data_IF_587466334395
#
_entry.id   IF_587466334395
#
_cell.length_a   1.000
_cell.length_b   1.000
_cell.length_c   1.000
_cell.angle_alpha   90.00
_cell.angle_beta   90.00
_cell.angle_gamma   90.00
#
_symmetry.space_group_name_H-M   'P 1'
#
loop_
_entity.id
_entity.type
_entity.pdbx_description
1 polymer ?
#
# COMPACT_ATOMS: atom_id res chain seq x y z
N UNK A 1 -5.68 10.02 -3.89
CA UNK A 1 -6.89 9.92 -4.06
C UNK A 1 -6.29 8.87 -5.93
N UNK A 2 -5.67 9.64 -6.73
CA UNK A 2 -5.41 9.25 -8.31
C UNK A 2 -5.00 7.76 -8.10
N UNK A 3 -4.04 7.81 -6.77
CA UNK A 3 -3.75 6.35 -7.52
C UNK A 3 -4.80 4.96 -6.63
N UNK A 4 -5.59 5.57 -5.77
CA UNK A 4 -6.68 5.02 -5.54
C UNK A 4 -7.90 4.61 -6.30
N UNK A 5 -8.06 5.45 -6.97
CA UNK A 5 -9.25 5.83 -8.39
C UNK A 5 -8.71 4.82 -9.15
N UNK A 6 -7.17 5.05 -9.57
CA UNK A 6 -6.76 3.46 -10.44
C UNK A 6 -6.52 2.49 -9.98
N UNK A 7 -6.76 1.98 -8.90
CA UNK A 7 -7.15 1.00 -8.59
C UNK A 7 -8.27 0.20 -8.61
N UNK A 8 -9.06 0.83 -8.43
CA UNK A 8 -10.46 0.66 -8.50
C UNK A 8 -10.94 0.51 -10.18
N UNK A 9 -9.85 0.61 -11.27
CA UNK A 9 -10.28 -0.13 -12.20
C UNK A 9 -9.48 -0.95 -13.18
N UNK A 10 -8.48 -0.72 -12.47
CA UNK A 10 -7.13 -2.00 -12.84
C UNK A 10 -6.94 -3.04 -11.77
N UNK A 11 -6.26 -4.00 -12.03
CA UNK A 11 -6.42 -5.01 -10.84
C UNK A 11 -5.22 -4.37 -10.52
N UNK A 12 -5.97 -4.53 -8.84
CA UNK A 12 -5.15 -4.11 -7.86
C UNK A 12 -3.79 -4.11 -7.45
N UNK A 13 -2.98 -5.55 -8.04
CA UNK A 13 -2.11 -6.07 -7.80
C UNK A 13 -0.64 -5.49 -8.95
N UNK A 14 -1.92 -4.89 -10.14
CA UNK A 14 -0.86 -4.05 -11.02
C UNK A 14 -0.37 -2.72 -10.42
N UNK A 15 -1.23 -2.13 -9.88
CA UNK A 15 -1.31 -0.91 -9.10
C UNK A 15 -0.13 -0.65 -8.04
N UNK A 16 0.13 -1.76 -7.38
CA UNK A 16 0.94 -2.11 -6.34
C UNK A 16 1.79 -1.96 -6.75
N UNK A 17 2.85 -3.58 -7.81
CA UNK A 17 4.00 -3.45 -8.51
C UNK A 17 4.25 -2.13 -9.12
N UNK A 18 3.39 -1.39 -9.81
CA UNK A 18 3.29 -0.37 -10.38
C UNK A 18 4.08 1.01 -9.30
N UNK A 19 3.20 1.15 -8.15
CA UNK A 19 3.55 2.26 -6.90
C UNK A 19 5.12 1.43 -6.51
N UNK A 20 5.70 0.48 -6.62
CA UNK A 20 6.55 -0.12 -6.09
C UNK A 20 7.66 0.20 -6.82
N UNK A 21 7.08 -0.49 -8.07
CA UNK A 21 8.56 0.37 -9.16
C UNK A 21 8.82 1.85 -9.11
N UNK A 22 7.92 2.47 -8.97
CA UNK A 22 8.42 3.84 -9.15
C UNK A 22 9.08 4.05 -7.94
N UNK A 23 8.72 3.96 -6.92
CA UNK A 23 9.28 3.89 -5.77
C UNK A 23 10.40 3.47 -5.59
N UNK A 24 11.11 2.68 -6.08
CA UNK A 24 12.04 1.99 -6.29
C UNK A 24 13.38 2.83 -7.43
N UNK A 25 12.64 2.93 -8.22
CA UNK A 25 13.27 4.13 -9.40
C UNK A 25 13.67 5.75 -8.43
N UNK A 26 12.55 6.15 -7.92
CA UNK A 26 13.22 7.51 -7.02
C UNK A 26 13.70 7.11 -5.45
N UNK A 27 13.89 6.20 -5.40
CA UNK A 27 14.99 5.71 -4.43
C UNK A 27 16.38 5.58 -4.89
N UNK A 28 16.66 5.32 -6.15
CA UNK A 28 17.69 5.58 -7.09
C UNK A 28 18.07 6.39 -7.60
N UNK A 29 17.01 7.46 -7.85
CA UNK A 29 17.25 8.98 -8.11
C UNK A 29 17.97 9.88 -6.95
N UNK A 30 17.01 9.22 -5.91
CA UNK A 30 17.29 10.32 -4.50
C UNK A 30 18.85 9.74 -4.10
N UNK A 31 19.09 9.07 -4.56
CA UNK A 31 20.63 8.30 -3.71
C UNK A 31 21.64 9.22 -4.57
N UNK A 32 21.25 8.94 -5.68
CA UNK A 32 22.30 9.44 -6.87
C UNK A 32 22.06 11.17 -6.61
N UNK A 33 21.24 11.77 -6.39
CA UNK A 33 20.92 13.51 -6.23
C UNK A 33 21.83 13.38 -4.59
N UNK A 34 21.33 12.53 -3.78
CA UNK A 34 21.65 12.93 -2.65
C UNK A 34 23.50 12.37 -2.19
N UNK A 35 23.96 12.37 -2.83
CA UNK A 35 25.67 12.15 -2.86
C UNK A 35 26.27 12.98 -1.37
N UNK A 36 26.92 13.75 -2.17
CA UNK A 36 27.72 15.10 -1.39
C UNK A 36 27.08 16.18 -1.14
N UNK A 37 25.96 15.61 -1.86
CA UNK A 37 24.82 17.19 -1.60
C UNK A 37 24.40 17.43 -0.06
N UNK A 38 24.19 15.88 0.47
CA UNK A 38 23.26 16.44 1.72
C UNK A 38 23.85 17.02 2.57
N UNK A 39 25.75 17.10 2.37
CA UNK A 39 26.32 17.90 3.32
C UNK A 39 26.23 19.18 3.07
N UNK A 40 26.39 19.62 1.99
CA UNK A 40 26.26 21.18 1.17
C UNK A 40 25.23 21.23 1.08
N UNK A 41 23.92 20.82 1.09
CA UNK A 41 22.49 20.98 1.17
C UNK A 41 22.18 21.46 2.63
N UNK A 42 22.34 21.20 3.45
CA UNK A 42 22.42 21.46 4.79
C UNK A 42 23.36 22.64 5.04
N UNK A 43 24.50 22.78 4.19
CA UNK A 43 25.52 24.51 4.61
C UNK A 43 25.11 26.01 3.67
N UNK A 44 24.37 24.91 2.59
CA UNK A 44 24.02 26.02 1.60
C UNK A 44 22.53 26.74 1.32
N UNK A 45 22.68 27.87 1.96
CA UNK A 45 21.25 28.53 1.98
C UNK A 45 20.23 29.00 0.91
N UNK A 46 21.23 28.70 -0.31
CA UNK A 46 20.74 29.08 -1.20
C UNK A 46 20.06 27.93 -2.38
N UNK A 47 18.75 28.67 -2.89
CA UNK A 47 18.25 27.11 -3.65
C UNK A 47 18.51 26.86 -5.13
N UNK A 48 19.47 26.13 -4.80
CA UNK A 48 20.22 25.47 -6.06
C UNK A 48 19.02 24.20 -6.66
N UNK A 49 19.15 24.57 -8.25
CA UNK A 49 18.46 22.87 -9.32
C UNK A 49 18.47 21.59 -8.28
N UNK A 50 20.08 21.22 -7.87
CA UNK A 50 19.76 20.12 -7.00
C UNK A 50 18.58 19.99 -5.66
N UNK A 51 18.54 20.77 -5.07
CA UNK A 51 17.74 21.03 -4.10
C UNK A 51 16.35 20.73 -4.66
N UNK A 52 15.95 21.50 -5.56
CA UNK A 52 14.32 21.51 -6.18
C UNK A 52 14.36 19.97 -6.91
N UNK A 53 15.32 18.99 -7.45
CA UNK A 53 15.38 18.14 -7.55
C UNK A 53 15.04 17.07 -6.80
N UNK A 54 15.94 17.15 -5.60
CA UNK A 54 15.56 16.41 -4.71
C UNK A 54 14.04 16.31 -3.83
N UNK A 55 13.74 17.53 -3.79
CA UNK A 55 12.09 17.66 -2.97
C UNK A 55 10.95 17.43 -3.80
N UNK A 56 11.82 17.49 -5.63
CA UNK A 56 10.50 17.09 -6.65
C UNK A 56 10.70 15.56 -6.16
N UNK A 57 11.70 14.62 -6.35
CA UNK A 57 11.71 13.23 -6.51
C UNK A 57 11.26 12.60 -5.19
N UNK A 58 11.59 13.42 -3.98
CA UNK A 58 10.87 12.82 -2.66
C UNK A 58 9.69 12.76 -2.21
N UNK A 59 9.01 13.83 -3.16
CA UNK A 59 6.98 14.47 -3.10
C UNK A 59 7.17 12.86 -4.01
N UNK A 60 7.47 12.89 -5.54
CA UNK A 60 6.86 11.96 -5.80
C UNK A 60 7.13 10.04 -5.31
N UNK A 61 8.10 10.24 -5.05
CA UNK A 61 8.92 8.55 -4.02
C UNK A 61 7.41 8.69 -2.95
N UNK A 62 6.92 9.57 -2.08
CA UNK A 62 6.05 9.69 -0.77
C UNK A 62 4.74 9.51 -1.70
N UNK A 63 3.86 10.19 -2.74
CA UNK A 63 2.63 10.09 -3.41
C UNK A 63 3.20 9.11 -3.47
N UNK A 64 3.71 8.17 -4.11
CA UNK A 64 3.71 6.80 -4.48
C UNK A 64 3.53 5.62 -3.19
N UNK A 65 4.63 6.09 -2.22
CA UNK A 65 4.71 4.69 -1.10
C UNK A 65 3.50 5.13 0.16
N UNK A 66 2.78 6.11 0.37
CA UNK A 66 1.94 6.22 0.80
C UNK A 66 0.77 5.76 0.60
N UNK A 67 0.31 5.26 -0.96
CA UNK A 67 -1.08 4.66 -0.81
C UNK A 67 -0.51 3.26 -0.84
N UNK A 68 0.49 2.52 -0.58
CA UNK A 68 1.16 1.20 -0.72
C UNK A 68 -0.14 0.58 0.60
N UNK A 69 0.04 0.93 1.84
CA UNK A 69 -0.34 0.72 2.94
C UNK A 69 -1.89 0.05 2.83
N UNK A 70 -2.88 1.39 2.23
CA UNK A 70 -4.40 1.19 1.87
C UNK A 70 -4.20 0.21 0.85
N UNK A 71 -3.75 0.47 -0.31
CA UNK A 71 -4.27 -1.13 -1.28
C UNK A 71 -3.69 -2.15 -1.00
N UNK A 72 -2.80 -2.35 -0.09
CA UNK A 72 -2.39 -3.69 0.65
C UNK A 72 -3.97 -4.29 1.54
N UNK A 73 -4.11 -3.48 2.14
CA UNK A 73 -5.31 -3.79 3.01
C UNK A 73 -6.20 -3.77 1.99
N UNK A 74 -6.94 -3.13 1.10
CA UNK A 74 -8.05 -3.48 0.36
C UNK A 74 -7.58 -4.85 -0.45
N UNK A 75 -6.26 -5.23 -0.79
CA UNK A 75 -6.05 -6.51 -1.98
C UNK A 75 -6.23 -7.22 -0.96
N UNK A 76 -5.87 -7.58 0.34
CA UNK A 76 -6.43 -8.52 1.46
C UNK A 76 -7.65 -8.77 1.40
N UNK A 77 -8.24 -7.92 1.87
CA UNK A 77 -9.80 -7.95 2.21
C UNK A 77 -10.34 -8.08 0.98
N UNK A 78 -10.18 -8.49 -0.46
CA UNK A 78 -10.35 -8.80 -2.07
C UNK A 78 -10.40 -10.69 -1.54
N UNK A 79 -9.46 -11.51 -0.57
CA UNK A 79 -9.27 -12.35 -0.47
C UNK A 79 -9.90 -12.65 0.41
N UNK A 80 -10.52 -12.22 1.59
CA UNK A 80 -10.65 -12.57 3.07
C UNK A 80 -12.48 -12.52 3.69
N UNK A 81 -12.74 -13.73 4.01
CA UNK A 81 -14.30 -13.44 4.36
C UNK A 81 -14.88 -12.33 4.72
N UNK A 82 -15.70 -11.61 4.82
CA UNK A 82 -16.23 -10.20 5.71
C UNK A 82 -16.28 -10.59 7.24
N UNK A 83 -16.78 -11.73 7.63
CA UNK A 83 -16.52 -12.11 9.34
C UNK A 83 -14.60 -11.64 9.74
N UNK A 84 -13.93 -12.22 8.31
CA UNK A 84 -12.81 -11.52 9.47
C UNK A 84 -11.77 -11.26 8.95
N UNK A 85 -12.90 -9.53 8.37
CA UNK A 85 -11.96 -8.12 8.01
C UNK A 85 -11.38 -7.51 8.96
N UNK A 86 -12.30 -7.63 9.93
CA UNK A 86 -11.85 -7.00 11.39
C UNK A 86 -10.25 -7.75 12.32
N UNK A 87 -10.68 -9.09 12.19
CA UNK A 87 -9.60 -10.19 12.50
C UNK A 87 -8.31 -9.58 11.41
N UNK A 88 -8.28 -9.63 9.89
CA UNK A 88 -7.68 -9.10 9.56
C UNK A 88 -6.82 -7.76 9.13
N UNK A 89 -7.72 -7.00 9.51
CA UNK A 89 -6.78 -5.26 9.45
C UNK A 89 -6.20 -5.60 11.16
N UNK A 90 -6.70 -6.30 12.04
CA UNK A 90 -5.68 -6.24 13.29
C UNK A 90 -4.29 -6.95 13.21
N UNK A 91 -4.35 -8.07 12.43
CA UNK A 91 -3.13 -8.81 11.72
C UNK A 91 -2.23 -7.54 11.23
N UNK A 92 -2.73 -6.85 10.29
CA UNK A 92 -2.39 -6.45 9.01
C UNK A 92 -1.56 -4.72 9.97
N UNK A 93 -2.04 -4.19 10.70
CA UNK A 93 -1.94 -3.02 11.62
C UNK A 93 -0.73 -3.83 12.59
N UNK A 94 -0.72 -4.99 13.18
CA UNK A 94 0.63 -5.25 14.36
C UNK A 94 1.76 -5.51 13.53
N UNK A 95 1.75 -6.08 12.22
CA UNK A 95 2.76 -6.61 11.30
C UNK A 95 3.33 -4.80 10.84
N UNK A 96 1.94 -4.05 10.16
CA UNK A 96 3.04 -2.75 10.31
C UNK A 96 3.74 -2.23 11.46
N UNK A 97 2.62 -2.03 12.69
CA UNK A 97 3.41 -1.67 14.02
C UNK A 97 4.98 -2.37 14.26
N UNK A 98 4.95 -3.50 13.69
CA UNK A 98 6.09 -4.49 13.94
C UNK A 98 7.27 -4.01 13.15
N UNK A 99 7.21 -3.52 11.71
CA UNK A 99 7.64 -2.88 10.77
C UNK A 99 7.93 -1.65 11.31
N UNK A 100 7.22 -0.81 11.47
CA UNK A 100 7.58 0.78 11.87
C UNK A 100 8.22 0.53 13.74
N UNK A 101 8.60 -0.03 14.49
CA UNK A 101 9.52 0.00 15.17
C UNK A 101 10.40 -0.96 14.98
N UNK A 102 10.68 -1.79 14.22
CA UNK A 102 12.29 -2.63 13.68
C UNK A 102 13.08 -1.66 12.85
N UNK A 103 12.18 -1.18 11.48
CA UNK A 103 12.33 -0.43 10.56
C UNK A 103 13.76 0.57 11.03
N UNK A 104 13.46 1.81 11.49
CA UNK A 104 14.35 2.72 12.00
C UNK A 104 15.59 2.11 12.69
N UNK A 105 15.08 1.23 13.40
CA UNK A 105 16.56 0.39 14.12
C UNK A 105 17.40 0.13 13.26
N UNK A 106 16.99 -0.78 12.25
CA UNK A 106 18.12 -1.26 11.41
C UNK A 106 18.31 -0.44 10.34
N UNK A 107 17.50 0.72 9.56
CA UNK A 107 18.13 1.48 9.00
C UNK A 107 19.42 2.23 9.93
N UNK A 108 18.70 2.71 11.25
CA UNK A 108 19.98 3.51 11.63
C UNK A 108 21.22 3.05 11.69
N UNK A 109 21.52 1.37 11.97
CA UNK A 109 22.59 0.45 11.51
C UNK A 109 23.00 0.54 10.58
N UNK A 110 22.56 0.38 9.73
CA UNK A 110 22.77 0.81 8.15
C UNK A 110 23.39 2.06 7.49
N UNK A 111 22.68 2.65 7.66
CA UNK A 111 23.20 5.01 7.92
C UNK A 111 24.82 4.50 8.66
N UNK A 112 24.76 4.36 9.84
CA UNK A 112 25.81 4.27 10.68
C UNK A 112 27.09 3.28 9.83
N UNK A 113 26.61 2.37 9.69
CA UNK A 113 28.17 1.45 8.86
C UNK A 113 28.53 1.95 7.46
N UNK A 114 27.71 2.58 6.55
CA UNK A 114 27.52 2.88 5.15
C UNK A 114 27.68 4.56 4.92
N UNK A 115 27.30 5.44 5.42
CA UNK A 115 26.84 7.04 5.81
C UNK A 115 25.79 7.13 5.55
N UNK A 116 25.19 8.56 5.61
CA UNK A 116 23.58 8.82 5.48
C UNK A 116 23.00 8.86 4.49
N UNK A 117 23.83 8.76 3.34
CA UNK A 117 22.83 8.64 1.67
C UNK A 117 22.77 7.28 1.79
N UNK A 118 23.22 5.76 2.47
CA UNK A 118 22.42 4.71 2.29
C UNK A 118 21.38 4.31 2.95
N UNK A 119 20.59 5.46 3.45
CA UNK A 119 19.15 5.30 3.44
C UNK A 119 18.61 5.32 2.49
N UNK A 120 18.77 6.00 1.23
CA UNK A 120 18.15 5.74 0.40
C UNK A 120 17.99 4.39 -0.34
N UNK A 121 19.77 3.85 -0.39
CA UNK A 121 19.90 2.51 -0.87
C UNK A 121 18.83 1.06 -0.24
N UNK A 122 18.75 1.75 1.25
CA UNK A 122 18.09 0.91 2.23
C UNK A 122 16.76 0.28 1.61
N UNK A 123 16.35 1.70 1.72
CA UNK A 123 14.72 2.05 0.43
C UNK A 123 14.63 1.29 -0.53
N UNK A 124 15.31 1.43 -1.18
CA UNK A 124 15.06 1.08 -2.57
C UNK A 124 15.57 -0.84 -2.77
N UNK A 125 16.68 -0.96 -1.82
CA UNK A 125 16.60 -2.93 -1.56
C UNK A 125 15.43 -3.30 -1.26
N UNK A 126 14.50 -2.83 -0.15
CA UNK A 126 13.18 -2.98 0.24
C UNK A 126 11.98 -2.96 -1.08
N UNK A 127 11.90 -2.26 -1.62
CA UNK A 127 11.29 -1.57 -2.71
C UNK A 127 11.52 -2.68 -4.02
N UNK A 128 12.76 -3.39 -4.16
CA UNK A 128 13.02 -3.99 -5.00
C UNK A 128 12.57 -5.40 -4.88
N UNK A 129 12.82 -5.97 -3.46
CA UNK A 129 12.25 -7.13 -3.31
C UNK A 129 10.82 -7.32 -2.95
N UNK A 130 10.16 -6.27 -2.34
CA UNK A 130 8.57 -6.56 -2.89
C UNK A 130 7.89 -6.37 -4.10
N UNK A 131 9.04 -5.39 -5.37
CA UNK A 131 8.97 -5.13 -6.53
C UNK A 131 9.23 -6.89 -6.87
N UNK A 132 9.96 -7.52 -6.52
CA UNK A 132 10.36 -9.16 -7.60
C UNK A 132 9.28 -10.06 -6.85
N UNK A 133 8.90 -9.77 -5.50
CA UNK A 133 8.13 -10.50 -4.97
C UNK A 133 6.63 -10.50 -5.25
N UNK A 134 5.91 -9.40 -5.35
CA UNK A 134 4.70 -9.09 -6.43
C UNK A 134 4.57 -9.72 -7.70
N UNK A 135 5.61 -9.55 -8.50
CA UNK A 135 5.96 -9.78 -10.15
C UNK A 135 5.88 -11.69 -9.93
N UNK A 136 6.47 -12.13 -9.06
CA UNK A 136 6.25 -13.80 -8.65
C UNK A 136 4.89 -14.01 -8.21
N UNK A 137 4.41 -12.99 -7.45
CA UNK A 137 3.17 -13.73 -6.95
C UNK A 137 2.02 -13.80 -8.40
N UNK A 138 2.04 -12.51 -9.25
CA UNK A 138 0.98 -12.31 -10.01
C UNK A 138 1.23 -13.72 -11.33
N UNK A 139 2.49 -13.90 -11.18
CA UNK A 139 2.87 -14.88 -12.15
C UNK A 139 2.25 -16.47 -12.01
N UNK A 140 2.26 -16.63 -10.37
CA UNK A 140 1.95 -17.84 -9.97
C UNK A 140 0.12 -18.10 -9.71
N UNK A 141 -0.08 -16.77 -9.56
CA UNK A 141 -2.01 -16.66 -9.31
C UNK A 141 -2.35 -16.17 -10.05
N UNK A 142 -3.74 -17.19 -10.85
CA UNK A 142 -4.39 -16.87 -11.97
C UNK A 142 -5.37 -15.74 -11.35
N UNK A 143 -6.14 -14.50 -11.54
CA UNK A 143 -6.93 -13.87 -11.08
C UNK A 143 -8.52 -15.03 -10.70
N UNK A 144 -8.77 -15.54 -9.83
CA UNK A 144 -10.11 -16.17 -9.17
C UNK A 144 -10.70 -14.79 -9.53
N UNK A 145 -11.98 -14.59 -10.68
CA UNK A 145 -12.61 -13.55 -10.77
C UNK A 145 -13.27 -14.26 -10.10
N UNK A 146 -13.47 -13.32 -8.87
CA UNK A 146 -14.72 -14.02 -7.57
C UNK A 146 -16.05 -13.12 -8.24
N UNK A 147 -16.81 -13.83 -8.99
CA UNK A 147 -17.94 -13.26 -9.30
C UNK A 147 -18.92 -12.27 -8.46
N UNK A 148 -18.78 -12.95 -6.82
CA UNK A 148 -19.45 -12.91 -5.90
C UNK A 148 -18.74 -10.97 -5.27
N UNK A 149 -17.77 -10.75 -5.79
CA UNK A 149 -17.32 -9.35 -5.58
C UNK A 149 -17.67 -8.20 -6.21
N UNK A 150 -18.95 -8.00 -6.95
CA UNK A 150 -19.71 -6.96 -7.00
C UNK A 150 -19.94 -6.12 -6.11
N UNK A 151 -19.13 -5.30 -5.50
CA UNK A 151 -19.32 -3.85 -4.34
C UNK A 151 -20.96 -2.97 -5.09
N UNK A 152 -21.40 -3.61 -4.01
CA UNK A 152 -22.88 -2.79 -4.29
C UNK A 152 -22.57 -1.35 -3.24
N UNK A 153 -22.42 -0.49 -3.91
CA UNK A 153 -22.00 0.68 -2.93
C UNK A 153 -23.41 0.83 -2.09
N UNK A 154 -23.56 0.67 -0.69
CA UNK A 154 -24.34 0.41 0.36
C UNK A 154 -24.96 2.07 0.43
N UNK A 155 -26.13 2.65 0.35
CA UNK A 155 -26.33 4.00 0.62
C UNK A 155 -25.72 4.37 2.29
N UNK A 156 -25.41 5.70 2.28
CA UNK A 156 -25.26 6.09 3.68
C UNK A 156 -25.80 6.00 4.69
N UNK A 157 -27.06 5.82 4.25
CA UNK A 157 -28.63 5.83 5.21
C UNK A 157 -28.99 4.66 5.14
N UNK A 158 -28.74 3.22 4.81
CA UNK A 158 -29.78 2.15 5.06
C UNK A 158 -29.57 1.80 6.39
N UNK A 159 -31.29 1.63 6.73
CA UNK A 159 -31.37 1.01 8.60
C UNK A 159 -31.07 -0.36 8.11
N UNK A 160 -30.85 -1.13 9.74
CA UNK A 160 -30.92 -1.84 9.65
C UNK A 160 -31.27 -3.32 9.00
N UNK A 161 -32.90 -3.07 8.67
CA UNK A 161 -33.79 -3.44 8.02
C UNK A 161 -33.66 -3.78 6.68
N UNK A 162 -33.03 -2.38 6.34
CA UNK A 162 -32.94 -2.50 4.70
C UNK A 162 -31.60 -3.27 4.54
N UNK A 163 -30.26 -3.44 5.47
CA UNK A 163 -29.74 -4.42 4.88
C UNK A 163 -30.25 -5.98 5.03
N UNK A 164 -30.97 -6.07 5.77
CA UNK A 164 -31.82 -7.36 5.81
C UNK A 164 -32.58 -7.85 4.50
N UNK A 165 -32.85 -6.53 4.16
CA UNK A 165 -33.65 -6.82 2.67
C UNK A 165 -32.51 -6.86 1.31
N UNK A 166 -31.44 -6.63 1.80
CA UNK A 166 -30.28 -6.95 0.45
C UNK A 166 -30.13 -8.15 0.27
N UNK A 167 -30.49 -8.28 -1.49
CA UNK A 167 -30.15 -10.02 -1.82
C UNK A 167 -28.78 -10.50 -2.04
N UNK A 168 -27.73 -9.11 -1.54
CA UNK A 168 -26.35 -9.62 -1.88
C UNK A 168 -25.90 -9.67 -0.38
N UNK A 169 -26.73 -9.93 0.40
CA UNK A 169 -26.02 -9.80 2.17
C UNK A 169 -26.74 -11.67 2.42
N UNK A 170 -26.88 -12.09 1.65
CA UNK A 170 -27.08 -13.75 1.64
C UNK A 170 -28.12 -14.26 2.61
N UNK A 171 -29.04 -13.26 2.97
CA UNK A 171 -29.96 -13.59 3.87
C UNK A 171 -31.30 -14.36 3.56
N UNK A 172 -31.20 -15.51 3.50
CA UNK A 172 -32.62 -16.43 3.17
C UNK A 172 -33.80 -16.19 3.47
N UNK A 173 -34.52 -15.00 3.68
CA UNK A 173 -35.91 -14.74 3.47
C UNK A 173 -36.61 -16.21 4.20
N UNK A 174 -36.69 -16.88 3.48
CA UNK A 174 -36.99 -18.88 3.55
C UNK A 174 -36.55 -19.33 4.99
N UNK A 175 -35.70 -18.91 5.78
CA UNK A 175 -35.21 -19.42 6.82
C UNK A 175 -36.09 -18.61 8.06
N UNK A 176 -36.69 -17.13 7.91
CA UNK A 176 -37.66 -16.26 8.97
C UNK A 176 -39.12 -16.75 9.18
N UNK A 177 -39.64 -17.12 7.85
CA UNK A 177 -40.84 -17.87 8.72
C UNK A 177 -41.17 -19.28 9.21
N UNK A 178 -40.12 -19.70 9.56
CA UNK A 178 -39.80 -21.09 9.72
C UNK A 178 -39.58 -21.22 11.04
N UNK A 179 -39.39 -20.03 12.25
CA UNK A 179 -39.12 -19.64 13.15
C UNK A 179 -40.28 -18.81 14.12
N UNK A 180 -41.44 -18.66 13.53
CA UNK A 180 -42.41 -18.39 14.01
C UNK A 180 -43.89 -19.15 13.72
N UNK A 181 -43.53 -20.20 13.48
CA UNK A 181 -44.66 -21.46 13.44
C UNK A 181 -43.60 -22.17 15.02
#
# INVERSE_FOLDING_TARGET
WPIGYLSDRFDRRIVIVLCTIVCAIFCGLLFIVSGDSLQQMYLAIEWGTGKLMFFVFITIYAGASLPLFPLNVAHTNDFVPKEKFVASGGALNLVFGLGAMGGPIVCSIFMNKFGPNSFFIFLLIFHVIIAIFALYRITRRSTEDNPDSTFTPLPKNITPLGMELDPDTGVNLSNVDKKNE
#
